data_IF_680532558647
#
_entry.id   IF_680532558647
#
_cell.length_a   1.000
_cell.length_b   1.000
_cell.length_c   1.000
_cell.angle_alpha   90.00
_cell.angle_beta   90.00
_cell.angle_gamma   90.00
#
_symmetry.space_group_name_H-M   'P 1'
#
loop_
_entity.id
_entity.type
_entity.pdbx_description
1 polymer ?
#
# COMPACT_ATOMS: atom_id res chain seq x y z
N UNK A 1 16.91 -18.11 8.36
CA UNK A 1 16.38 -16.20 8.30
C UNK A 1 14.88 -16.57 7.75
N UNK A 2 13.40 -16.68 7.86
CA UNK A 2 12.47 -15.94 7.20
C UNK A 2 12.56 -15.21 6.17
N UNK A 3 12.39 -15.54 4.71
CA UNK A 3 12.40 -15.03 3.76
C UNK A 3 11.70 -13.28 3.58
N UNK A 4 10.89 -12.67 4.77
CA UNK A 4 10.50 -11.71 5.07
C UNK A 4 11.00 -10.88 5.70
N UNK A 5 12.17 -11.18 6.38
CA UNK A 5 13.44 -10.35 7.39
C UNK A 5 14.08 -9.73 6.83
N UNK A 6 14.41 -9.65 4.99
CA UNK A 6 14.91 -9.24 4.41
C UNK A 6 14.53 -8.10 3.45
N UNK A 7 12.66 -7.42 3.54
CA UNK A 7 11.68 -6.74 3.13
C UNK A 7 11.63 -6.04 4.37
N UNK A 8 12.03 -6.41 5.03
CA UNK A 8 11.58 -5.59 7.03
C UNK A 8 12.72 -4.78 7.23
N UNK A 9 13.47 -5.29 6.75
CA UNK A 9 15.13 -4.81 7.03
C UNK A 9 15.39 -3.81 5.95
N UNK A 10 14.79 -3.89 4.17
CA UNK A 10 15.03 -2.88 2.97
C UNK A 10 14.42 -1.78 3.50
N UNK A 11 13.09 -2.41 4.24
CA UNK A 11 12.24 -0.95 4.55
C UNK A 11 12.17 0.06 5.56
N UNK A 12 13.04 -0.59 7.07
CA UNK A 12 13.66 0.10 8.03
C UNK A 12 14.68 0.58 7.53
N UNK A 13 15.98 0.16 6.34
CA UNK A 13 16.72 1.02 5.69
C UNK A 13 15.90 2.12 4.97
N UNK A 14 14.77 1.95 4.49
CA UNK A 14 14.55 3.18 3.44
C UNK A 14 13.97 4.05 4.28
N UNK A 15 13.18 3.60 5.48
CA UNK A 15 12.92 4.67 6.35
C UNK A 15 13.86 5.42 7.59
N UNK A 16 15.16 4.82 7.75
CA UNK A 16 15.93 5.68 7.61
C UNK A 16 17.16 6.14 6.58
N UNK A 17 16.75 6.35 5.48
CA UNK A 17 17.57 6.83 4.59
C UNK A 17 17.01 8.38 4.84
N UNK A 18 15.42 7.98 4.09
CA UNK A 18 14.61 9.21 3.87
C UNK A 18 14.37 9.95 5.51
N UNK A 19 14.46 9.45 6.29
CA UNK A 19 14.53 10.56 8.11
C UNK A 19 15.92 11.39 7.51
N UNK A 20 17.14 10.69 7.09
CA UNK A 20 18.74 10.93 6.99
C UNK A 20 18.37 12.00 6.07
N UNK A 21 18.13 11.64 5.46
CA UNK A 21 18.25 12.75 4.03
C UNK A 21 17.29 14.05 4.70
N UNK A 22 15.92 14.06 5.02
CA UNK A 22 15.30 15.15 4.95
C UNK A 22 15.23 15.98 7.04
N UNK A 23 16.28 15.31 7.60
CA UNK A 23 16.07 15.72 8.33
C UNK A 23 17.58 16.98 8.26
N UNK A 24 18.28 16.20 7.26
CA UNK A 24 19.50 17.22 6.96
C UNK A 24 19.18 18.11 5.73
N UNK A 25 17.77 18.10 5.15
CA UNK A 25 17.49 19.00 3.87
C UNK A 25 16.15 19.55 4.15
N UNK A 26 15.82 19.66 4.73
CA UNK A 26 13.98 19.81 5.13
C UNK A 26 13.93 20.73 7.02
N UNK A 27 14.92 20.05 7.44
CA UNK A 27 14.87 21.16 8.18
C UNK A 27 12.96 21.27 9.30
N UNK A 28 12.51 20.34 8.86
CA UNK A 28 11.17 19.67 10.10
C UNK A 28 11.22 18.45 10.11
N UNK A 29 10.21 17.94 10.77
CA UNK A 29 9.64 16.81 11.29
C UNK A 29 8.69 15.83 10.56
N UNK A 30 8.98 14.96 9.42
CA UNK A 30 8.71 14.80 8.35
C UNK A 30 7.34 13.97 8.64
N UNK A 31 6.98 14.10 9.70
CA UNK A 31 5.45 13.74 10.75
C UNK A 31 4.45 14.59 10.25
N UNK A 32 4.67 16.24 9.96
CA UNK A 32 3.97 16.97 10.00
C UNK A 32 4.84 17.80 8.58
N UNK A 33 3.74 17.97 7.59
CA UNK A 33 3.71 19.32 6.80
C UNK A 33 3.56 21.07 6.74
N UNK A 34 4.42 21.52 6.78
CA UNK A 34 4.50 22.91 7.60
C UNK A 34 3.34 23.91 6.84
N UNK A 35 2.49 23.42 5.67
CA UNK A 35 1.81 24.09 4.53
C UNK A 35 0.85 23.02 4.30
N UNK A 36 -0.04 22.59 5.27
CA UNK A 36 -1.18 21.88 4.68
C UNK A 36 -2.38 22.70 4.10
N UNK A 37 -3.72 22.20 3.55
CA UNK A 37 -4.45 22.54 3.28
C UNK A 37 -5.22 22.94 4.35
N UNK A 38 -5.65 22.41 5.37
CA UNK A 38 -6.53 22.26 6.30
C UNK A 38 -5.80 22.62 7.23
N UNK A 39 -6.42 23.97 7.98
CA UNK A 39 -5.36 24.11 9.42
C UNK A 39 -6.46 23.45 10.64
N UNK A 40 -5.66 22.25 11.05
CA UNK A 40 -6.83 21.44 11.83
C UNK A 40 -5.56 21.97 13.13
N UNK A 41 -6.69 21.46 14.58
CA UNK A 41 -6.43 21.88 15.56
C UNK A 41 -5.80 20.42 16.08
N UNK A 42 -6.17 19.35 15.85
CA UNK A 42 -5.83 18.00 16.12
C UNK A 42 -5.40 17.20 15.06
N UNK A 43 -4.65 17.74 14.44
CA UNK A 43 -3.77 17.06 12.63
C UNK A 43 -3.75 15.46 12.78
N UNK A 44 -3.16 15.26 13.64
CA UNK A 44 -2.87 13.40 13.65
C UNK A 44 -4.10 12.43 14.15
N UNK A 45 -5.19 13.11 14.88
CA UNK A 45 -6.49 12.05 15.35
C UNK A 45 -7.01 12.26 14.13
N UNK A 46 -7.27 13.64 13.35
CA UNK A 46 -7.99 13.79 12.20
C UNK A 46 -7.50 12.81 11.09
N UNK A 47 -6.10 13.15 10.73
CA UNK A 47 -5.54 12.25 9.60
C UNK A 47 -5.86 10.58 9.88
N UNK A 48 -5.34 10.37 11.47
CA UNK A 48 -5.52 8.77 11.86
C UNK A 48 -6.86 8.30 11.02
N UNK A 49 -8.48 9.11 11.73
CA UNK A 49 -9.25 8.60 11.59
C UNK A 49 -9.85 8.61 9.94
N UNK A 50 -9.11 9.74 9.59
CA UNK A 50 -9.71 10.02 7.97
C UNK A 50 -8.99 8.64 7.42
N UNK A 51 -7.41 8.02 7.47
CA UNK A 51 -7.10 7.21 7.14
C UNK A 51 -7.50 5.73 7.24
N UNK A 52 -8.04 5.61 8.18
CA UNK A 52 -9.19 4.82 8.99
C UNK A 52 -10.23 4.46 7.95
N UNK A 53 -10.86 5.77 7.58
CA UNK A 53 -11.79 5.43 6.81
C UNK A 53 -11.67 4.97 5.42
N UNK A 54 -10.40 5.66 5.11
CA UNK A 54 -9.97 5.51 3.46
C UNK A 54 -9.62 4.00 3.63
N UNK A 55 -9.09 3.21 4.39
CA UNK A 55 -8.85 2.04 4.36
C UNK A 55 -9.98 1.40 4.02
N UNK A 56 -10.91 1.06 5.29
CA UNK A 56 -12.30 0.73 5.23
C UNK A 56 -13.07 0.65 3.86
N UNK A 57 -13.01 1.66 3.16
CA UNK A 57 -13.66 2.04 1.82
C UNK A 57 -12.72 1.40 1.04
N UNK A 58 -11.32 1.36 0.55
CA UNK A 58 -10.62 0.71 0.10
C UNK A 58 -10.82 -1.00 -0.05
N UNK A 59 -10.96 -1.56 1.42
CA UNK A 59 -10.69 -3.33 1.34
C UNK A 59 -12.03 -3.24 0.89
N UNK A 60 -13.35 -2.45 1.47
CA UNK A 60 -13.91 -2.79 0.78
C UNK A 60 -14.57 -3.22 -0.70
N UNK A 61 -14.23 -2.02 -1.08
CA UNK A 61 -14.30 -1.85 -2.45
C UNK A 61 -13.51 -3.55 -3.23
N UNK A 62 -11.84 -3.91 -2.46
CA UNK A 62 -11.51 -4.96 -2.93
C UNK A 62 -12.50 -6.10 -3.00
N UNK A 63 -13.12 -5.85 -1.75
CA UNK A 63 -13.74 -7.43 -1.43
C UNK A 63 -15.15 -7.68 -2.47
N UNK A 64 -15.53 -6.37 -3.12
CA UNK A 64 -16.77 -5.85 -4.40
C UNK A 64 -16.01 -5.97 -5.88
N UNK A 65 -15.02 -5.59 -6.04
CA UNK A 65 -14.56 -5.35 -7.32
C UNK A 65 -13.43 -6.72 -7.93
N UNK A 66 -13.37 -7.07 -6.81
CA UNK A 66 -12.22 -8.74 -6.96
C UNK A 66 -13.36 -9.90 -8.07
N UNK A 67 -14.56 -10.41 -6.89
CA UNK A 67 -15.02 -11.67 -7.74
C UNK A 67 -16.21 -10.50 -8.86
N UNK A 68 -16.07 -9.99 -9.14
CA UNK A 68 -16.84 -9.20 -10.18
C UNK A 68 -16.23 -8.59 -11.50
N UNK A 69 -14.86 -8.27 -11.44
CA UNK A 69 -13.82 -7.49 -12.33
C UNK A 69 -13.23 -8.55 -12.88
N UNK A 70 -12.85 -8.70 -14.03
CA UNK A 70 -11.90 -9.77 -14.86
C UNK A 70 -10.47 -9.06 -14.47
N UNK A 71 -10.41 -7.91 -14.76
CA UNK A 71 -9.19 -7.26 -14.44
C UNK A 71 -8.91 -7.33 -12.80
N UNK A 72 -9.44 -6.98 -12.23
CA UNK A 72 -9.49 -7.28 -10.84
C UNK A 72 -9.28 -8.64 -10.06
N UNK A 73 -10.12 -9.40 -10.50
CA UNK A 73 -9.19 -11.24 -10.39
C UNK A 73 -7.63 -11.20 -10.69
N UNK A 74 -7.54 -10.65 -12.21
CA UNK A 74 -6.40 -10.82 -12.81
C UNK A 74 -5.19 -10.22 -12.15
N UNK A 75 -5.58 -9.32 -11.44
CA UNK A 75 -4.51 -8.49 -10.67
C UNK A 75 -4.12 -9.36 -9.85
N UNK A 76 -5.15 -9.68 -8.70
CA UNK A 76 -5.46 -10.48 -7.24
C UNK A 76 -4.45 -11.91 -7.71
N UNK A 77 -4.55 -12.63 -8.80
CA UNK A 77 -4.24 -13.80 -8.84
C UNK A 77 -2.76 -13.26 -9.33
N UNK A 78 -2.08 -12.22 -9.90
CA UNK A 78 -1.20 -11.54 -10.43
C UNK A 78 -0.09 -11.53 -8.98
N UNK A 79 -1.03 -10.90 -7.93
CA UNK A 79 -0.44 -10.61 -6.72
C UNK A 79 0.06 -11.75 -5.35
N UNK A 80 -1.20 -13.12 -5.62
CA UNK A 80 -0.95 -13.80 -4.40
C UNK A 80 0.15 -14.19 -3.94
N UNK A 81 1.06 -14.61 -5.32
CA UNK A 81 2.71 -15.08 -4.77
C UNK A 81 3.64 -14.09 -4.00
N UNK A 82 3.11 -12.94 -3.92
CA UNK A 82 3.69 -11.81 -2.77
C UNK A 82 3.02 -12.22 -1.29
N UNK A 83 2.06 -13.17 -1.34
CA UNK A 83 1.36 -13.12 0.05
C UNK A 83 1.48 -15.26 0.44
N UNK A 84 1.78 -15.63 -0.55
CA UNK A 84 2.18 -17.30 -0.39
C UNK A 84 3.32 -17.80 0.65
N UNK A 85 4.35 -17.06 0.86
CA UNK A 85 5.58 -17.04 1.71
C UNK A 85 5.36 -16.49 3.29
N UNK A 86 4.10 -15.57 3.58
CA UNK A 86 4.28 -15.35 4.91
C UNK A 86 2.93 -16.00 6.04
N UNK A 87 3.66 -16.17 7.08
CA UNK A 87 3.30 -16.47 8.03
C UNK A 87 2.18 -15.10 8.73
N UNK A 88 1.03 -14.81 9.34
CA UNK A 88 0.24 -13.73 10.54
C UNK A 88 0.88 -13.14 10.99
N UNK A 89 2.27 -13.22 11.34
CA UNK A 89 3.07 -11.96 11.60
C UNK A 89 4.57 -11.61 10.48
N UNK A 90 4.48 -12.23 9.84
CA UNK A 90 5.20 -11.83 8.27
C UNK A 90 3.97 -10.77 7.84
N UNK A 91 3.17 -11.07 7.64
CA UNK A 91 1.88 -9.99 6.99
C UNK A 91 2.09 -8.79 7.59
N UNK A 92 1.53 -9.06 8.97
CA UNK A 92 1.97 -7.71 10.31
C UNK A 92 3.15 -7.12 9.89
N UNK A 93 4.23 -7.75 9.88
CA UNK A 93 5.52 -6.91 9.87
C UNK A 93 5.45 -6.65 8.34
N UNK A 94 5.19 -7.18 7.24
CA UNK A 94 5.61 -6.12 6.44
C UNK A 94 4.16 -5.55 5.85
N UNK A 95 3.16 -5.23 6.57
CA UNK A 95 2.54 -4.37 6.51
C UNK A 95 2.70 -3.31 7.13
N UNK A 96 3.31 -2.95 8.40
CA UNK A 96 4.01 -1.64 9.08
C UNK A 96 4.83 -1.15 8.30
N UNK A 97 5.95 -2.05 8.13
CA UNK A 97 7.10 -1.72 8.39
C UNK A 97 6.90 -0.97 6.42
N UNK A 98 6.53 -2.07 5.74
CA UNK A 98 6.33 -1.44 4.61
C UNK A 98 5.74 0.09 4.31
N UNK A 99 4.69 0.27 4.98
CA UNK A 99 4.08 1.54 5.48
C UNK A 99 4.56 2.86 6.00
N UNK A 100 5.59 2.43 6.74
CA UNK A 100 6.49 3.36 7.47
C UNK A 100 7.36 3.63 6.43
N UNK A 101 8.01 2.71 6.15
CA UNK A 101 8.87 3.24 5.11
C UNK A 101 8.43 4.29 3.66
N UNK A 102 7.73 3.47 2.95
CA UNK A 102 7.08 3.95 1.86
C UNK A 102 6.20 5.37 2.40
N UNK A 103 5.97 5.51 3.24
CA UNK A 103 5.28 6.81 3.55
C UNK A 103 6.40 7.67 3.96
N UNK A 104 7.08 7.92 4.70
CA UNK A 104 8.34 8.64 4.78
C UNK A 104 8.95 8.33 3.76
N UNK A 105 9.03 8.07 2.84
CA UNK A 105 9.82 8.49 1.35
C UNK A 105 9.18 9.34 0.58
N UNK A 106 7.93 8.87 0.27
CA UNK A 106 6.91 9.08 -0.53
C UNK A 106 6.46 10.78 -0.12
N UNK A 107 5.68 10.58 1.06
CA UNK A 107 5.13 11.21 1.53
C UNK A 107 6.01 12.31 2.48
N UNK A 108 6.56 12.13 3.09
CA UNK A 108 7.45 12.94 3.88
C UNK A 108 8.81 13.29 3.61
N UNK A 109 9.16 12.81 2.69
CA UNK A 109 10.51 13.38 1.34
C UNK A 109 10.01 13.67 0.06
N UNK A 110 9.73 13.07 -1.06
CA UNK A 110 9.48 13.44 -2.31
C UNK A 110 8.23 14.28 -2.24
N UNK A 111 7.12 14.13 -1.60
CA UNK A 111 5.89 15.32 -1.73
C UNK A 111 6.18 16.52 -1.53
N UNK A 112 7.13 16.53 -0.23
CA UNK A 112 7.23 18.29 -0.48
C UNK A 112 8.40 18.78 -1.26
N UNK A 113 8.57 17.97 -2.23
CA UNK A 113 9.91 18.84 -3.32
C UNK A 113 9.21 18.69 -4.61
N UNK A 114 8.62 17.72 -4.80
CA UNK A 114 7.66 17.58 -5.93
C UNK A 114 6.60 18.08 -6.49
N UNK A 115 5.77 17.85 -4.99
CA UNK A 115 4.26 18.27 -5.35
C UNK A 115 3.51 16.53 -5.14
N UNK A 116 2.43 16.66 -4.98
CA UNK A 116 1.42 15.37 -4.47
C UNK A 116 1.43 14.78 -6.15
N UNK A 117 0.99 15.37 -7.25
CA UNK A 117 1.15 14.76 -8.26
C UNK A 117 2.38 13.97 -8.92
N UNK A 118 3.08 14.82 -8.94
CA UNK A 118 4.05 13.84 -9.61
C UNK A 118 4.71 12.84 -8.80
N UNK A 119 4.64 13.48 -7.54
CA UNK A 119 5.26 12.23 -6.88
C UNK A 119 3.84 10.96 -6.60
N UNK A 120 2.88 10.97 -6.67
CA UNK A 120 1.66 10.45 -7.06
C UNK A 120 2.35 9.22 -8.26
N UNK A 121 2.32 9.84 -9.02
CA UNK A 121 3.09 9.50 -10.68
C UNK A 121 4.00 8.38 -10.15
N UNK A 122 5.21 8.83 -9.84
CA UNK A 122 6.49 8.15 -9.42
C UNK A 122 6.06 6.69 -8.38
N UNK A 123 5.46 7.28 -7.65
CA UNK A 123 4.99 6.08 -6.75
C UNK A 123 4.45 5.17 -7.42
N UNK A 124 3.35 5.47 -8.86
CA UNK A 124 2.94 4.30 -9.20
C UNK A 124 3.91 3.82 -10.01
N UNK A 125 4.77 4.31 -10.92
CA UNK A 125 5.76 3.44 -12.05
C UNK A 125 6.83 2.59 -11.76
N UNK A 126 7.03 3.07 -10.27
CA UNK A 126 8.35 2.20 -9.56
C UNK A 126 7.40 0.52 -8.74
N UNK A 127 6.31 1.03 -8.64
CA UNK A 127 5.61 -0.52 -8.43
C UNK A 127 5.30 -0.92 -9.24
N UNK A 128 5.93 -0.88 -10.44
CA UNK A 128 5.51 -1.23 -11.21
C UNK A 128 6.34 -3.11 -11.26
N UNK A 129 5.47 -4.25 -11.12
CA UNK A 129 5.59 -5.60 -11.16
C UNK A 129 5.76 -6.13 -12.25
N UNK A 130 6.73 -7.37 -12.47
CA UNK A 130 6.12 -8.84 -13.45
C UNK A 130 4.39 -9.17 -13.96
N UNK A 131 4.33 -9.46 -15.17
CA UNK A 131 2.98 -10.17 -15.42
C UNK A 131 1.96 -9.09 -16.11
N UNK A 132 0.87 -10.14 -16.46
CA UNK A 132 0.21 -9.48 -17.24
C UNK A 132 -0.59 -8.02 -16.94
N UNK A 133 -0.78 -7.80 -15.64
CA UNK A 133 -1.42 -6.90 -14.68
C UNK A 133 -0.62 -5.43 -14.61
N UNK A 134 0.60 -5.50 -15.34
CA UNK A 134 1.46 -4.85 -15.14
C UNK A 134 1.25 -3.08 -14.79
N UNK A 135 0.39 -2.86 -15.81
CA UNK A 135 -0.08 -1.42 -16.16
C UNK A 135 -1.20 -1.09 -15.01
N UNK A 136 -1.87 -2.45 -14.59
CA UNK A 136 -3.16 -2.20 -13.80
C UNK A 136 -2.61 -1.85 -12.46
N UNK A 137 -1.42 -2.45 -12.57
CA UNK A 137 -1.12 -2.37 -10.98
C UNK A 137 -0.35 -0.63 -10.66
N UNK A 138 0.09 -0.26 -11.78
CA UNK A 138 0.80 0.61 -12.34
C UNK A 138 -0.39 2.18 -11.64
N UNK A 139 -1.39 2.23 -12.17
CA UNK A 139 -2.38 2.58 -12.18
C UNK A 139 -3.17 2.78 -10.97
N UNK A 140 -3.42 1.63 -10.17
CA UNK A 140 -4.02 1.35 -9.14
C UNK A 140 -2.90 2.36 -8.23
N UNK A 141 -1.59 1.68 -8.18
CA UNK A 141 -0.43 2.22 -6.97
C UNK A 141 -0.46 3.87 -7.42
N UNK A 142 -0.81 4.62 -8.85
CA UNK A 142 -0.57 6.06 -8.45
C UNK A 142 -1.95 6.59 -7.96
N UNK A 143 -3.43 5.67 -8.35
CA UNK A 143 -4.33 5.96 -7.51
C UNK A 143 -4.01 6.25 -6.14
N UNK A 144 -3.56 4.77 -5.29
CA UNK A 144 -3.49 5.05 -3.84
C UNK A 144 -2.47 6.26 -4.04
N UNK A 145 -1.24 6.33 -4.40
CA UNK A 145 -0.19 7.45 -4.14
C UNK A 145 -0.79 8.63 -3.96
N UNK A 146 -1.83 8.97 -4.97
CA UNK A 146 -2.64 10.58 -5.29
C UNK A 146 -3.47 10.21 -3.68
N UNK A 147 -4.18 9.41 -3.47
CA UNK A 147 -5.14 9.05 -2.41
C UNK A 147 -4.45 9.64 -1.12
N UNK A 148 -3.70 8.91 -0.50
CA UNK A 148 -2.58 8.66 0.50
C UNK A 148 -1.93 10.41 0.67
N UNK A 149 -1.00 10.65 -0.81
CA UNK A 149 -0.31 12.07 -0.92
C UNK A 149 -1.49 13.09 -0.66
N UNK A 150 -3.28 13.60 -1.48
CA UNK A 150 -3.87 14.33 -0.75
C UNK A 150 -4.16 14.26 0.26
N UNK A 151 -3.94 12.93 1.66
CA UNK A 151 -4.59 12.98 2.72
C UNK A 151 -3.43 13.57 3.90
N UNK A 152 -2.37 13.55 3.08
CA UNK A 152 -1.53 14.10 4.10
C UNK A 152 -1.08 15.35 4.04
N UNK A 153 -1.58 15.74 2.58
CA UNK A 153 -1.51 17.77 1.63
C UNK A 153 -2.86 18.11 2.71
N UNK A 154 -4.03 17.40 3.07
CA UNK A 154 -5.22 17.64 3.30
C UNK A 154 -4.76 18.53 4.93
N UNK A 155 -4.51 17.09 5.75
CA UNK A 155 -4.34 17.00 7.14
C UNK A 155 -3.05 17.79 7.69
N UNK A 156 -1.88 17.86 7.02
CA UNK A 156 -0.27 17.79 7.76
C UNK A 156 0.02 16.77 8.27
N UNK A 157 -0.54 15.78 8.10
CA UNK A 157 -0.19 14.59 9.25
C UNK A 157 -0.11 13.42 8.30
N UNK A 158 1.22 12.60 8.79
CA UNK A 158 1.54 11.26 8.22
C UNK A 158 1.19 9.83 8.60
N UNK A 159 0.22 10.08 10.21
CA UNK A 159 -0.29 9.43 10.44
C UNK A 159 -1.33 8.72 9.66
N UNK A 160 -2.64 9.76 9.40
CA UNK A 160 -3.54 8.84 8.28
C UNK A 160 -2.80 7.91 7.14
N UNK A 161 -2.09 8.75 6.33
CA UNK A 161 -1.46 7.68 5.32
C UNK A 161 -0.79 6.40 5.76
N UNK A 162 0.04 6.46 6.68
CA UNK A 162 0.49 5.44 7.59
C UNK A 162 -0.37 4.14 8.03
N UNK A 163 -1.71 4.70 8.57
CA UNK A 163 -2.41 4.06 9.06
C UNK A 163 -3.60 3.05 8.44
N UNK A 164 -3.84 4.11 7.07
CA UNK A 164 -4.33 3.56 5.65
C UNK A 164 -3.66 2.43 5.21
N UNK A 165 -2.57 2.99 4.86
CA UNK A 165 -1.31 1.92 4.16
C UNK A 165 -1.35 0.72 5.14
N UNK A 166 -0.75 0.73 6.56
CA UNK A 166 -0.77 -0.30 6.94
C UNK A 166 -1.89 -1.11 7.44
N UNK A 167 -3.33 -0.63 6.91
CA UNK A 167 -4.70 -1.77 7.35
C UNK A 167 -4.65 -2.16 5.96
N UNK A 168 -4.64 -1.30 4.91
CA UNK A 168 -4.72 -1.71 3.56
C UNK A 168 -3.91 -2.84 3.10
N UNK A 169 -2.59 -3.07 3.48
CA UNK A 169 -1.57 -4.05 3.45
C UNK A 169 -1.93 -5.10 4.18
N UNK A 170 -1.84 -4.97 5.46
CA UNK A 170 -2.47 -6.28 6.15
C UNK A 170 -3.92 -7.31 6.04
N UNK A 171 -4.84 -6.62 5.79
CA UNK A 171 -6.12 -7.25 5.25
C UNK A 171 -5.76 -7.19 3.77
N UNK A 172 -5.23 -6.88 2.78
CA UNK A 172 -5.25 -7.24 1.90
C UNK A 172 -4.76 -8.20 1.08
N UNK A 173 -3.19 -8.47 1.71
CA UNK A 173 -2.41 -9.69 2.20
C UNK A 173 -2.70 -10.85 2.60
N UNK A 174 -3.46 -10.62 3.45
CA UNK A 174 -4.11 -11.57 4.07
C UNK A 174 -5.18 -12.25 3.17
N UNK A 175 -5.66 -11.29 2.64
CA UNK A 175 -7.28 -11.94 1.34
C UNK A 175 -6.25 -12.50 0.45
N UNK A 176 -5.31 -11.95 -0.14
CA UNK A 176 -4.19 -12.56 -1.37
C UNK A 176 -3.51 -14.00 -0.77
N UNK A 177 -3.39 -14.21 0.58
CA UNK A 177 -2.70 -15.28 0.93
C UNK A 177 -4.24 -16.63 1.11
N UNK A 178 -5.43 -16.46 1.28
CA UNK A 178 -6.35 -16.96 1.64
C UNK A 178 -7.98 -16.77 0.85
N UNK A 179 -7.28 -16.36 -0.24
CA UNK A 179 -8.72 -16.35 -1.50
C UNK A 179 -8.21 -16.52 -3.12
N UNK A 180 -8.81 -17.73 -3.40
CA UNK A 180 -8.39 -17.79 -4.50
C UNK A 180 -9.60 -17.32 -5.73
N UNK A 181 -9.80 -16.47 -6.60
CA UNK A 181 -10.33 -16.16 -7.38
C UNK A 181 -11.01 -17.17 -8.36
N UNK A 182 -10.35 -18.39 -8.58
CA UNK A 182 -10.67 -19.06 -10.06
C UNK A 182 -11.41 -20.72 -8.75
N UNK A 183 -12.79 -20.80 -9.44
CA UNK A 183 -13.58 -21.87 -9.52
C UNK A 183 -12.93 -22.81 -8.97
N UNK A 184 -13.15 -23.75 -7.77
CA UNK A 184 -13.04 -24.69 -7.54
C UNK A 184 -13.16 -25.52 -8.45
N UNK A 185 -12.04 -26.92 -9.22
CA UNK A 185 -12.47 -27.61 -10.41
C UNK A 185 -13.42 -28.35 -9.83
N UNK A 186 -14.47 -28.78 -11.05
CA UNK A 186 -15.36 -29.61 -10.35
C UNK A 186 -14.99 -30.90 -10.28
N UNK A 187 -15.63 -31.97 -9.42
CA UNK A 187 -15.03 -33.46 -9.10
C UNK A 187 -14.98 -34.36 -10.33
N UNK A 188 -16.29 -33.53 -10.94
CA UNK A 188 -17.10 -34.12 -12.57
C UNK A 188 -15.59 -34.33 -13.83
N UNK A 189 -15.18 -33.12 -13.42
CA UNK A 189 -14.52 -32.35 -14.37
C UNK A 189 -13.16 -33.87 -14.41
N UNK A 190 -12.59 -34.39 -13.45
CA UNK A 190 -11.65 -35.21 -13.12
C UNK A 190 -11.56 -36.53 -13.66
N UNK A 191 -12.93 -37.28 -13.71
CA UNK A 191 -13.40 -38.59 -14.05
C UNK A 191 -13.92 -38.48 -16.05
N UNK A 192 -13.87 -37.22 -16.10
CA UNK A 192 -13.82 -37.25 -17.59
C UNK A 192 -12.45 -36.92 -18.65
N UNK A 193 -11.48 -36.82 -17.46
CA UNK A 193 -9.93 -36.94 -18.29
C UNK A 193 -9.28 -38.33 -18.56
N UNK A 194 -9.99 -39.11 -17.92
CA UNK A 194 -9.24 -40.88 -17.43
C UNK A 194 -9.77 -41.55 -18.48
N UNK A 195 -10.82 -41.16 -20.05
CA UNK A 195 -11.43 -41.92 -20.83
C UNK A 195 -10.37 -41.80 -22.04
#
# INVERSE_FOLDING_TARGET
MHRWGRYVAAYVGLAALAVGIGWGWLGYAMWTLPDPWLALGAPHAVSAGAGAGLAAVVIGLTRLLVPRLAWARQLHRDLRPVARGLGPLGVVALAVFSALGEELLFRGLAQPLVGVWLQALIFGVIHQGPGKSRWVWVAWATVMGLLLGLLFQLTGSLVGPVVAHALINAVNLTYLKHHDPDPKPSRLGGLLRQR
#
